data_IF_181607084517
#
_entry.id   IF_181607084517
#
_cell.length_a   1.000
_cell.length_b   1.000
_cell.length_c   1.000
_cell.angle_alpha   90.00
_cell.angle_beta   90.00
_cell.angle_gamma   90.00
#
_symmetry.space_group_name_H-M   'P 1'
#
loop_
_entity.id
_entity.type
_entity.pdbx_description
1 polymer ?
#
# COMPACT_ATOMS: atom_id res chain seq x y z
N UNK A 1 0.06 30.13 -4.90
CA UNK A 1 1.10 30.14 -4.40
C UNK A 1 1.42 28.77 -3.79
N UNK A 2 0.39 27.89 -4.43
CA UNK A 2 1.25 25.98 -4.61
C UNK A 2 1.87 26.02 -5.85
N UNK A 3 1.94 26.83 -6.69
CA UNK A 3 2.74 26.42 -7.61
C UNK A 3 4.00 27.03 -8.11
N UNK A 4 4.40 27.40 -7.05
CA UNK A 4 5.93 28.04 -6.92
C UNK A 4 6.61 27.03 -5.82
N UNK A 5 5.61 26.89 -4.78
CA UNK A 5 6.03 25.68 -3.99
C UNK A 5 6.33 24.23 -4.40
N UNK A 6 6.13 24.09 -5.56
CA UNK A 6 6.19 22.79 -6.50
C UNK A 6 7.33 23.09 -7.20
N UNK A 7 7.43 24.05 -7.69
CA UNK A 7 9.12 24.40 -8.65
C UNK A 7 10.32 24.67 -7.52
N UNK A 8 10.31 24.61 -6.22
CA UNK A 8 10.85 24.92 -5.35
C UNK A 8 10.98 23.58 -4.74
N UNK A 9 9.98 22.61 -4.53
CA UNK A 9 10.53 21.37 -4.55
C UNK A 9 11.24 20.37 -5.22
N UNK A 10 10.66 20.46 -6.68
CA UNK A 10 10.94 19.77 -7.94
C UNK A 10 12.67 20.50 -7.84
N UNK A 11 12.99 21.26 -8.02
CA UNK A 11 14.63 22.03 -8.38
C UNK A 11 15.07 21.34 -7.29
N UNK A 12 14.58 21.26 -5.63
CA UNK A 12 15.61 21.01 -4.39
C UNK A 12 15.66 19.46 -4.86
N UNK A 13 14.59 18.99 -5.07
CA UNK A 13 14.78 17.46 -5.07
C UNK A 13 15.45 16.96 -6.51
N UNK A 14 15.78 17.68 -7.83
CA UNK A 14 16.15 17.31 -8.87
C UNK A 14 18.15 17.56 -8.77
N UNK A 15 18.21 18.27 -7.79
CA UNK A 15 19.27 18.65 -6.93
C UNK A 15 19.98 17.53 -6.67
N UNK A 16 19.03 17.67 -5.80
CA UNK A 16 19.39 16.08 -4.49
C UNK A 16 19.73 15.10 -5.32
N UNK A 17 18.81 14.52 -6.11
CA UNK A 17 18.88 13.06 -7.25
C UNK A 17 20.69 13.56 -7.88
N UNK A 18 20.88 14.29 -8.97
CA UNK A 18 21.86 14.86 -9.28
C UNK A 18 23.36 14.08 -8.23
N UNK A 19 23.11 15.53 -7.23
CA UNK A 19 24.30 15.43 -6.24
C UNK A 19 24.67 13.74 -5.57
N UNK A 20 23.11 13.22 -5.16
CA UNK A 20 24.02 12.03 -4.26
C UNK A 20 23.77 10.83 -5.05
N UNK A 21 23.08 10.40 -6.29
CA UNK A 21 22.59 9.63 -7.14
C UNK A 21 23.39 9.80 -8.66
N UNK A 22 24.02 11.03 -8.78
CA UNK A 22 24.48 10.93 -9.85
C UNK A 22 23.91 11.38 -11.68
N UNK A 23 22.14 11.47 -10.53
CA UNK A 23 21.24 11.17 -12.06
C UNK A 23 21.12 12.22 -12.40
N UNK A 24 20.45 12.61 -13.87
CA UNK A 24 20.72 13.42 -14.92
C UNK A 24 18.58 14.22 -14.40
N UNK A 25 17.61 12.77 -14.42
CA UNK A 25 16.71 13.15 -14.28
C UNK A 25 15.61 12.11 -13.89
N UNK A 26 14.38 12.09 -13.41
CA UNK A 26 13.62 11.52 -12.91
C UNK A 26 13.35 10.07 -13.37
N UNK A 27 13.41 10.48 -14.57
CA UNK A 27 13.35 8.56 -15.75
C UNK A 27 14.42 8.11 -15.12
N UNK A 28 15.80 8.82 -15.16
CA UNK A 28 16.86 7.53 -15.16
C UNK A 28 16.74 7.32 -13.47
N UNK A 29 16.55 7.47 -12.48
CA UNK A 29 15.77 7.33 -10.92
C UNK A 29 14.82 5.82 -11.21
N UNK A 30 13.64 6.36 -11.79
CA UNK A 30 12.94 5.25 -11.67
C UNK A 30 13.52 3.59 -12.55
N UNK A 31 14.42 4.07 -13.12
CA UNK A 31 15.45 2.88 -14.10
C UNK A 31 16.24 2.19 -13.16
N UNK A 32 16.97 3.58 -12.06
CA UNK A 32 17.83 3.02 -11.09
C UNK A 32 17.06 2.15 -10.02
N UNK A 33 15.88 2.40 -9.84
CA UNK A 33 15.08 1.56 -8.44
C UNK A 33 15.11 -0.15 -9.21
N UNK A 34 14.28 0.24 -10.70
CA UNK A 34 14.22 -1.21 -11.35
C UNK A 34 15.74 -1.92 -11.06
N UNK A 35 16.42 -1.68 -11.21
CA UNK A 35 17.71 -2.45 -11.33
C UNK A 35 18.52 -2.45 -9.74
N UNK A 36 17.99 -1.69 -8.91
CA UNK A 36 18.09 -2.00 -7.61
C UNK A 36 17.52 -3.19 -7.58
N UNK A 37 16.05 -3.06 -7.74
CA UNK A 37 14.84 -3.99 -7.19
C UNK A 37 15.79 -5.88 -7.89
N UNK A 38 15.73 -5.62 -8.96
CA UNK A 38 16.09 -6.72 -10.17
C UNK A 38 17.88 -7.50 -9.66
N UNK A 39 18.53 -6.47 -8.99
CA UNK A 39 20.36 -7.13 -8.38
C UNK A 39 19.73 -7.57 -6.90
N UNK A 40 18.46 -6.86 -6.24
CA UNK A 40 18.35 -7.44 -4.82
C UNK A 40 17.07 -8.96 -5.51
N UNK A 41 16.48 -9.38 -6.03
CA UNK A 41 15.90 -10.41 -6.54
C UNK A 41 16.83 -11.43 -7.48
N UNK A 42 17.47 -11.10 -7.90
CA UNK A 42 18.85 -12.20 -8.05
C UNK A 42 19.64 -12.38 -7.10
N UNK A 43 20.18 -11.64 -6.09
CA UNK A 43 20.76 -11.65 -4.50
C UNK A 43 19.88 -12.55 -4.61
N UNK A 44 18.47 -12.81 -3.89
CA UNK A 44 17.47 -13.29 -3.45
C UNK A 44 17.13 -14.46 -3.90
N UNK A 45 17.79 -15.35 -4.96
CA UNK A 45 17.56 -16.38 -5.62
C UNK A 45 16.60 -16.28 -7.04
N UNK A 46 15.98 -14.89 -7.39
CA UNK A 46 15.02 -14.54 -8.51
C UNK A 46 15.96 -14.38 -9.49
N UNK A 47 16.59 -15.21 -10.13
CA UNK A 47 17.21 -14.63 -11.56
C UNK A 47 16.51 -15.15 -12.50
N UNK A 48 15.85 -15.78 -12.47
CA UNK A 48 14.87 -16.63 -14.11
C UNK A 48 13.71 -15.83 -13.90
N UNK A 49 13.04 -15.77 -15.61
CA UNK A 49 12.14 -15.20 -15.34
C UNK A 49 10.91 -16.14 -14.64
N UNK A 50 11.06 -17.12 -14.75
CA UNK A 50 10.42 -18.14 -14.46
C UNK A 50 9.92 -18.04 -12.99
N UNK A 51 11.31 -17.81 -11.93
CA UNK A 51 11.01 -17.69 -10.70
C UNK A 51 10.37 -16.27 -10.23
N UNK A 52 10.41 -14.99 -11.53
CA UNK A 52 9.63 -13.62 -10.98
C UNK A 52 8.41 -13.95 -11.24
N UNK A 53 7.50 -15.36 -12.23
CA UNK A 53 6.50 -15.45 -12.22
C UNK A 53 5.55 -16.08 -11.45
N UNK A 54 6.61 -17.05 -10.56
CA UNK A 54 6.19 -17.66 -9.21
C UNK A 54 5.63 -16.49 -8.38
N UNK A 55 6.84 -15.12 -8.26
CA UNK A 55 6.65 -14.28 -6.92
C UNK A 55 5.30 -13.57 -7.77
N UNK A 56 5.73 -13.05 -8.92
CA UNK A 56 3.86 -12.48 -9.50
C UNK A 56 2.75 -13.19 -9.07
N UNK A 57 2.83 -14.89 -9.16
CA UNK A 57 1.62 -15.52 -8.55
C UNK A 57 1.44 -15.48 -7.14
N UNK A 58 2.67 -15.52 -6.52
CA UNK A 58 2.47 -15.62 -4.73
C UNK A 58 2.19 -14.36 -4.31
N UNK A 59 2.50 -13.25 -4.92
CA UNK A 59 2.07 -12.02 -4.13
C UNK A 59 0.30 -11.42 -4.73
N UNK A 60 0.30 -12.32 -6.05
CA UNK A 60 -1.95 -12.11 -6.40
C UNK A 60 -2.16 -12.86 -5.67
N UNK A 61 -1.93 -14.43 -5.11
CA UNK A 61 -2.42 -15.14 -4.19
C UNK A 61 -2.71 -14.55 -2.76
N UNK A 62 -1.51 -13.82 -2.26
CA UNK A 62 -1.70 -13.05 -0.76
C UNK A 62 -2.38 -11.70 -1.12
N UNK A 63 -2.52 -11.19 -1.85
CA UNK A 63 -3.76 -10.34 -2.29
C UNK A 63 -5.33 -10.57 -2.71
N UNK A 64 -5.24 -11.74 -3.12
CA UNK A 64 -6.91 -12.04 -3.33
C UNK A 64 -7.19 -12.89 -1.68
N UNK A 65 -6.47 -12.60 -1.14
CA UNK A 65 -6.69 -13.71 0.32
C UNK A 65 -7.26 -12.56 1.11
N UNK A 66 -5.85 -11.68 1.29
CA UNK A 66 -6.04 -10.43 2.08
C UNK A 66 -7.72 -9.71 1.82
N UNK A 67 -8.01 -9.56 0.41
CA UNK A 67 -8.88 -9.05 -0.18
C UNK A 67 -10.61 -10.06 0.72
N UNK A 68 -10.31 -11.08 0.65
CA UNK A 68 -11.03 -12.02 0.82
C UNK A 68 -11.42 -11.90 3.09
N UNK A 69 -10.15 -11.68 3.36
CA UNK A 69 -10.20 -11.48 4.85
C UNK A 69 -10.90 -10.69 5.52
N UNK A 70 -11.24 -9.17 4.28
CA UNK A 70 -11.63 -7.75 5.00
C UNK A 70 -13.01 -7.50 4.85
N UNK A 71 -13.55 -8.40 3.81
CA UNK A 71 -15.24 -8.12 4.03
C UNK A 71 -16.22 -8.75 5.28
N UNK A 72 -15.75 -9.91 5.75
CA UNK A 72 -16.50 -10.69 6.99
C UNK A 72 -16.22 -9.61 8.10
N UNK A 73 -14.97 -8.88 8.19
CA UNK A 73 -14.86 -8.60 9.29
C UNK A 73 -15.79 -6.86 9.58
N UNK A 74 -16.08 -5.80 8.44
CA UNK A 74 -16.88 -5.29 8.19
C UNK A 74 -18.37 -5.54 8.74
N UNK A 75 -18.84 -6.97 8.09
CA UNK A 75 -20.21 -7.35 8.71
C UNK A 75 -20.57 -7.66 9.48
N UNK A 76 -19.41 -8.58 10.39
CA UNK A 76 -19.48 -8.78 11.52
C UNK A 76 -19.57 -7.52 12.64
N UNK A 77 -18.76 -6.24 12.58
CA UNK A 77 -18.94 -5.13 13.25
C UNK A 77 -20.31 -4.56 12.70
N UNK A 78 -20.81 -4.50 11.79
CA UNK A 78 -21.97 -4.13 11.52
C UNK A 78 -22.96 -4.77 12.44
N UNK A 79 -23.11 -6.22 12.29
CA UNK A 79 -24.25 -7.06 13.15
C UNK A 79 -23.85 -6.91 14.33
N UNK A 80 -22.73 -6.85 15.08
CA UNK A 80 -22.67 -6.51 16.29
C UNK A 80 -22.89 -4.80 16.69
N UNK A 81 -22.65 -3.90 16.26
CA UNK A 81 -23.48 -3.00 16.38
C UNK A 81 -25.20 -3.12 16.53
N UNK A 82 -25.63 -3.58 15.66
CA UNK A 82 -26.82 -3.47 15.44
C UNK A 82 -27.41 -4.67 16.57
N UNK A 83 -27.19 -5.68 17.22
CA UNK A 83 -27.63 -6.32 17.74
C UNK A 83 -27.50 -5.66 18.99
N UNK A 84 -26.27 -5.27 19.73
CA UNK A 84 -26.05 -4.48 21.01
C UNK A 84 -27.50 -2.88 21.01
N UNK A 85 -27.76 -2.49 19.99
CA UNK A 85 -28.67 -1.73 20.10
C UNK A 85 -30.07 -1.98 20.22
N UNK A 86 -29.91 -3.34 19.45
CA UNK A 86 -31.66 -3.57 19.52
C UNK A 86 -31.36 -4.09 21.17
N UNK A 87 -30.81 -5.01 21.77
CA UNK A 87 -30.45 -5.31 23.12
C UNK A 87 -30.80 -3.94 24.22
N UNK A 88 -30.04 -2.92 24.29
CA UNK A 88 -30.03 -1.73 24.96
C UNK A 88 -31.69 -1.32 24.65
N UNK A 89 -31.84 -1.07 23.35
CA UNK A 89 -33.55 -0.33 23.16
C UNK A 89 -34.81 -1.42 23.44
N UNK A 90 -34.78 -2.51 23.82
CA UNK A 90 -35.50 -3.37 23.93
C UNK A 90 -35.32 -3.78 25.51
N UNK A 91 -34.20 -3.53 26.35
CA UNK A 91 -34.89 -3.82 27.71
C UNK A 91 -35.07 -2.35 28.22
N UNK A 92 -34.17 -1.29 27.56
CA UNK A 92 -34.80 0.14 28.30
C UNK A 92 -36.41 0.27 28.06
N UNK A 93 -36.80 -0.44 26.74
CA UNK A 93 -38.25 0.20 26.67
C UNK A 93 -38.90 -0.70 27.26
N UNK A 94 -38.89 -1.30 28.02
CA UNK A 94 -40.01 -2.60 28.42
C UNK A 94 -39.76 -2.26 29.88
N UNK A 95 -38.69 -1.84 30.66
CA UNK A 95 -38.45 -1.20 31.74
C UNK A 95 -38.93 -0.56 32.39
N UNK A 96 -39.70 1.04 31.52
CA UNK A 96 -40.31 1.73 32.15
C UNK A 96 -41.61 1.92 31.69
N UNK A 97 -42.58 2.16 32.79
CA UNK A 97 -44.00 2.09 32.77
C UNK A 97 -44.64 3.54 32.44
N UNK A 98 -44.18 4.68 32.49
CA UNK A 98 -44.33 6.28 31.80
C UNK A 98 -43.96 6.07 30.44
N UNK A 99 -45.04 6.47 29.56
CA UNK A 99 -45.04 6.66 28.12
C UNK A 99 -44.05 8.39 28.22
N UNK A 100 -43.84 9.09 28.80
CA UNK A 100 -42.69 10.34 28.62
C UNK A 100 -41.35 9.35 29.16
N UNK A 101 -41.23 8.84 29.97
CA UNK A 101 -39.99 8.25 30.37
C UNK A 101 -40.05 7.30 29.06
N UNK A 102 -40.49 6.53 28.60
CA UNK A 102 -40.12 5.71 27.17
C UNK A 102 -39.77 6.78 25.95
N UNK A 103 -40.66 7.51 25.88
CA UNK A 103 -40.36 8.72 24.56
C UNK A 103 -38.72 9.34 24.97
N UNK A 104 -38.21 9.91 26.00
CA UNK A 104 -37.14 10.20 26.11
C UNK A 104 -36.31 8.86 26.50
N UNK A 105 -36.75 7.54 26.81
CA UNK A 105 -35.62 7.05 26.60
C UNK A 105 -35.30 6.55 24.77
N UNK A 106 -36.16 6.25 24.14
CA UNK A 106 -36.30 6.37 22.79
C UNK A 106 -35.59 7.69 22.50
N UNK A 107 -35.26 8.39 22.38
CA UNK A 107 -34.63 9.70 21.88
C UNK A 107 -33.25 9.41 22.48
N UNK A 108 -32.74 8.68 23.32
CA UNK A 108 -31.31 8.76 23.59
C UNK A 108 -30.90 7.72 23.21
N UNK A 109 -31.70 6.82 22.83
CA UNK A 109 -31.07 5.07 21.89
C UNK A 109 -31.16 5.63 20.73
N UNK A 110 -31.56 6.72 20.16
CA UNK A 110 -31.49 7.11 18.71
C UNK A 110 -30.50 7.73 18.19
N UNK A 111 -30.00 8.82 19.60
CA UNK A 111 -28.67 9.37 19.65
C UNK A 111 -27.53 8.73 19.69
N UNK A 112 -27.64 7.41 20.56
CA UNK A 112 -26.88 6.55 20.49
C UNK A 112 -26.50 5.64 19.14
N UNK A 113 -27.44 5.41 18.84
CA UNK A 113 -27.49 4.49 17.31
C UNK A 113 -26.85 5.45 16.10
N UNK A 114 -27.29 6.91 16.30
CA UNK A 114 -25.76 7.67 15.84
C UNK A 114 -24.88 7.94 15.73
N UNK A 115 -24.64 8.05 17.34
CA UNK A 115 -22.95 8.31 17.44
C UNK A 115 -22.45 6.91 17.21
N UNK A 116 -23.05 5.85 17.46
CA UNK A 116 -22.44 4.34 17.22
C UNK A 116 -21.76 4.26 15.59
N UNK A 117 -22.90 4.42 15.35
CA UNK A 117 -22.79 4.80 13.81
C UNK A 117 -21.46 5.67 13.22
N UNK A 118 -21.32 6.60 12.97
CA UNK A 118 -20.18 7.65 13.25
C UNK A 118 -18.81 6.43 13.26
N UNK A 119 -18.90 6.08 15.06
CA UNK A 119 -18.00 5.73 15.64
C UNK A 119 -17.33 4.60 14.42
N UNK A 120 -18.56 3.74 14.10
CA UNK A 120 -18.21 3.08 12.77
C UNK A 120 -17.47 3.05 11.72
N UNK A 121 -18.29 3.75 11.02
CA UNK A 121 -17.84 4.80 9.63
C UNK A 121 -16.75 5.13 10.12
N UNK A 122 -16.08 5.39 11.39
CA UNK A 122 -14.49 6.13 11.51
C UNK A 122 -13.29 5.37 11.38
N UNK A 123 -13.76 4.03 12.07
CA UNK A 123 -12.84 2.88 12.61
C UNK A 123 -13.03 2.37 11.35
N UNK A 124 -14.16 2.34 10.14
CA UNK A 124 -13.95 1.67 8.55
C UNK A 124 -13.26 2.42 8.00
N UNK A 125 -13.13 3.74 8.21
CA UNK A 125 -12.23 4.24 7.14
C UNK A 125 -11.02 4.20 7.91
N UNK A 126 -10.36 4.12 9.02
CA UNK A 126 -9.01 3.94 9.30
C UNK A 126 -8.44 2.33 8.35
N UNK A 127 -9.28 1.01 8.97
CA UNK A 127 -9.14 0.02 8.51
C UNK A 127 -8.99 -0.20 7.13
N UNK A 128 -9.93 0.45 6.31
CA UNK A 128 -9.87 0.40 4.60
C UNK A 128 -8.86 1.38 4.37
N UNK A 129 -8.20 2.78 5.13
CA UNK A 129 -7.11 3.17 4.52
C UNK A 129 -5.53 2.25 5.12
N UNK A 130 -5.56 1.80 5.53
CA UNK A 130 -4.51 0.71 5.80
C UNK A 130 -4.13 0.15 4.56
N UNK A 131 -5.88 -1.08 4.84
CA UNK A 131 -5.53 -2.12 3.62
C UNK A 131 -5.01 -1.40 2.35
N UNK A 132 -5.84 -0.49 1.74
CA UNK A 132 -5.42 0.01 0.62
C UNK A 132 -3.90 1.06 0.15
N UNK A 133 -3.64 0.93 1.40
CA UNK A 133 -1.77 1.45 1.60
C UNK A 133 -1.01 0.18 1.01
N UNK A 134 -1.58 -0.86 1.62
CA UNK A 134 -0.90 -2.11 1.66
C UNK A 134 -1.06 -2.60 0.31
N UNK A 135 -2.33 -2.82 -0.26
CA UNK A 135 -2.96 -2.84 -2.03
C UNK A 135 -1.84 -2.76 -2.96
N UNK A 136 -1.55 -1.18 -2.39
CA UNK A 136 -1.14 0.24 -3.04
C UNK A 136 -0.15 -0.48 -3.29
N UNK A 137 1.46 -0.50 -2.49
CA UNK A 137 2.16 -0.90 -2.41
C UNK A 137 2.47 -2.40 -3.26
N UNK A 138 1.59 -3.06 -2.89
CA UNK A 138 2.30 -4.51 -3.79
C UNK A 138 1.35 -4.78 -5.01
N UNK A 139 0.52 -3.75 -5.61
CA UNK A 139 0.61 -3.50 -6.81
C UNK A 139 2.11 -1.95 -7.57
N UNK A 140 2.23 -1.77 -6.67
CA UNK A 140 3.63 -0.79 -7.22
C UNK A 140 4.08 -2.26 -7.55
N UNK A 141 4.65 -3.06 -6.97
CA UNK A 141 5.64 -4.06 -6.43
C UNK A 141 5.38 -4.55 -7.59
N UNK A 142 4.30 -5.32 -8.06
CA UNK A 142 3.65 -6.39 -9.40
C UNK A 142 4.12 -5.32 -10.26
N UNK A 143 4.04 -4.04 -10.91
CA UNK A 143 4.02 -3.38 -11.97
C UNK A 143 5.46 -3.25 -12.39
N UNK A 144 6.64 -2.98 -11.08
CA UNK A 144 7.81 -2.76 -11.36
C UNK A 144 8.78 -4.49 -11.98
N UNK A 145 8.05 -5.39 -11.07
CA UNK A 145 8.57 -6.82 -11.74
C UNK A 145 8.18 -7.34 -12.92
N UNK A 146 7.16 -7.19 -13.24
CA UNK A 146 6.64 -7.27 -14.87
C UNK A 146 7.34 -5.82 -15.66
N UNK A 147 8.07 -4.60 -15.07
CA UNK A 147 8.85 -4.23 -16.06
C UNK A 147 9.89 -4.86 -15.85
N UNK A 148 10.67 -5.20 -14.91
CA UNK A 148 11.62 -5.96 -14.95
C UNK A 148 12.39 -7.40 -16.13
N UNK A 149 10.70 -7.89 -15.71
CA UNK A 149 10.29 -9.31 -16.97
C UNK A 149 10.37 -9.00 -18.09
N UNK A 150 9.72 -7.75 -18.22
CA UNK A 150 9.94 -7.32 -19.91
C UNK A 150 11.12 -6.83 -20.13
N UNK A 151 12.06 -6.33 -19.46
CA UNK A 151 13.44 -5.75 -19.91
C UNK A 151 14.34 -6.99 -19.89
N UNK A 152 14.21 -8.31 -19.28
CA UNK A 152 14.66 -9.24 -19.56
C UNK A 152 14.61 -9.85 -20.99
N UNK A 153 13.45 -9.86 -21.25
CA UNK A 153 12.53 -10.54 -22.08
C UNK A 153 13.40 -9.42 -23.80
N UNK A 154 13.39 -8.48 -23.61
CA UNK A 154 13.89 -7.38 -24.72
C UNK A 154 15.18 -7.94 -24.47
N UNK A 155 16.40 -8.10 -23.23
CA UNK A 155 17.82 -8.45 -23.63
C UNK A 155 18.02 -9.88 -24.15
N UNK A 156 16.95 -10.62 -24.32
CA UNK A 156 17.52 -11.97 -24.70
C UNK A 156 17.08 -11.63 -26.38
N UNK A 157 16.13 -11.07 -26.66
CA UNK A 157 16.05 -10.86 -27.96
C UNK A 157 16.55 -9.86 -28.48
N UNK A 158 17.62 -8.78 -27.87
CA UNK A 158 18.21 -7.64 -28.58
C UNK A 158 19.85 -7.96 -27.80
N UNK A 159 20.27 -7.40 -28.23
CA UNK A 159 22.06 -6.94 -27.96
C UNK A 159 21.72 -6.07 -26.82
N UNK A 160 20.53 -5.60 -26.66
CA UNK A 160 21.04 -4.23 -25.96
C UNK A 160 20.24 -5.07 -24.46
N UNK A 161 21.09 -4.83 -23.44
CA UNK A 161 21.00 -4.92 -22.03
C UNK A 161 20.58 -3.44 -21.44
N UNK A 162 19.23 -3.48 -20.54
CA UNK A 162 18.53 -2.38 -20.69
C UNK A 162 19.26 -1.51 -18.97
N UNK A 163 19.78 -2.32 -18.48
CA UNK A 163 20.57 -2.45 -17.01
C UNK A 163 22.03 -2.12 -16.86
N UNK A 164 22.57 -1.87 -18.23
CA UNK A 164 24.03 -2.16 -18.44
C UNK A 164 24.83 -0.72 -17.75
N UNK A 165 23.86 0.08 -18.11
CA UNK A 165 24.14 1.82 -18.01
C UNK A 165 24.03 1.62 -16.91
N UNK A 166 22.82 1.13 -15.90
CA UNK A 166 22.79 1.31 -14.61
C UNK A 166 23.42 0.56 -13.69
N UNK A 167 23.77 -0.57 -14.34
CA UNK A 167 24.95 -1.50 -13.37
C UNK A 167 26.58 -0.60 -13.20
N UNK A 168 26.55 -0.29 -14.54
CA UNK A 168 28.29 0.98 -14.30
C UNK A 168 28.14 1.72 -13.51
N UNK A 169 27.08 2.51 -13.35
CA UNK A 169 26.85 3.60 -12.79
C UNK A 169 26.99 3.46 -10.78
N UNK A 170 26.18 2.15 -10.49
CA UNK A 170 25.94 1.77 -9.39
C UNK A 170 27.34 1.17 -9.18
N UNK A 171 27.89 0.48 -9.86
CA UNK A 171 29.67 -0.05 -9.50
C UNK A 171 30.90 1.03 -9.42
N UNK A 172 30.03 2.07 -9.96
CA UNK A 172 30.81 3.63 -9.73
C UNK A 172 30.57 4.51 -8.45
N UNK A 173 29.51 4.00 -7.43
CA UNK A 173 28.99 4.46 -6.77
C UNK A 173 29.22 3.56 -5.78
N UNK A 174 29.81 3.93 -4.37
CA UNK A 174 30.19 3.31 -3.41
C UNK A 174 28.66 3.05 -2.55
N UNK A 175 28.10 4.21 -2.31
CA UNK A 175 26.94 4.35 -1.65
C UNK A 175 25.95 3.60 -2.00
N UNK A 176 25.67 3.27 -3.99
CA UNK A 176 24.32 2.30 -3.74
C UNK A 176 25.13 1.14 -3.98
N UNK A 177 26.44 0.67 -3.98
CA UNK A 177 26.64 -0.68 -3.44
C UNK A 177 26.31 -0.76 -1.78
N UNK A 178 26.68 -0.30 -1.28
CA UNK A 178 26.02 0.18 0.36
C UNK A 178 24.65 -0.55 0.12
N UNK A 179 23.78 0.56 -0.79
CA UNK A 179 22.08 -0.10 -0.34
C UNK A 179 21.82 -1.35 -1.21
N UNK A 180 22.76 -1.82 -1.70
CA UNK A 180 22.68 -3.53 -2.45
C UNK A 180 23.03 -4.54 -1.55
N UNK A 181 23.89 -4.29 -0.61
CA UNK A 181 24.60 -5.00 0.17
C UNK A 181 23.62 -5.19 1.51
N UNK A 182 23.18 -3.64 2.27
CA UNK A 182 21.81 -3.75 3.44
C UNK A 182 21.08 -3.82 2.86
N UNK A 183 20.72 -5.25 4.22
CA UNK A 183 19.63 -5.91 4.23
C UNK A 183 18.35 -4.58 4.68
N UNK A 184 18.28 -3.51 4.49
CA UNK A 184 17.75 -2.20 4.84
C UNK A 184 16.73 -2.03 3.63
N UNK A 185 16.57 -3.10 2.74
CA UNK A 185 15.51 -2.65 1.53
C UNK A 185 14.22 -3.24 1.80
N UNK A 186 13.67 -3.52 2.93
CA UNK A 186 12.10 -3.83 2.96
C UNK A 186 11.73 -2.84 4.48
#
# INVERSE_FOLDING_TARGET
IPLFYYVLIYSRAKKFIRTRYQLRNFKELTVMRRYLLFAYLEKSGFSSRDDLDKLLRFIHSEMAEEQKNHKPLSTIIGVFIAAFLAILGGTFLFLMDDVVERLIAAVIIIVMAVVFYFIGLTLMSIIRSKSEKNTRKEHELTKEIIAIQTAMLVSENTSYHPFLAMEKKVNENDFLKEIITSRSFL
#
